data_IF_074688012308
#
_entry.id   IF_074688012308
#
_cell.length_a   1.000
_cell.length_b   1.000
_cell.length_c   1.000
_cell.angle_alpha   90.00
_cell.angle_beta   90.00
_cell.angle_gamma   90.00
#
_symmetry.space_group_name_H-M   'P 1'
#
loop_
_entity.id
_entity.type
_entity.pdbx_description
1 polymer ?
#
# COMPACT_ATOMS: atom_id res chain seq x y z
N UNK A 1 -27.98 30.13 16.21
CA UNK A 1 -26.55 30.01 15.82
C UNK A 1 -26.27 30.52 14.88
N UNK A 2 -25.45 31.28 14.40
CA UNK A 2 -25.63 31.44 12.61
C UNK A 2 -24.18 29.97 12.17
N UNK A 3 -24.76 29.52 11.20
CA UNK A 3 -23.68 28.64 10.85
C UNK A 3 -22.37 29.26 10.21
N UNK A 4 -21.31 28.70 10.86
CA UNK A 4 -20.51 29.68 10.43
C UNK A 4 -19.32 28.82 9.38
N UNK A 5 -19.55 29.87 8.39
CA UNK A 5 -18.75 28.48 7.18
C UNK A 5 -17.32 28.95 7.14
N UNK A 6 -16.20 28.29 6.95
CA UNK A 6 -14.94 29.03 6.74
C UNK A 6 -14.83 28.06 5.54
N UNK A 7 -13.26 28.81 4.74
CA UNK A 7 -12.72 28.68 3.68
C UNK A 7 -11.92 27.72 4.19
N UNK A 8 -11.00 26.89 2.80
CA UNK A 8 -10.09 25.75 3.18
C UNK A 8 -8.93 26.57 3.63
N UNK A 9 -8.50 27.22 3.60
CA UNK A 9 -7.19 28.04 3.93
C UNK A 9 -8.08 28.19 5.66
N UNK A 10 -8.64 28.93 5.85
CA UNK A 10 -9.20 29.45 7.53
C UNK A 10 -9.25 28.00 8.32
N UNK A 11 -9.99 27.16 7.48
CA UNK A 11 -10.12 25.67 8.14
C UNK A 11 -8.71 25.15 8.44
N UNK A 12 -7.94 25.06 7.53
CA UNK A 12 -6.65 24.75 7.76
C UNK A 12 -5.60 25.24 9.10
N UNK A 13 -5.89 26.56 9.43
CA UNK A 13 -5.41 27.01 10.05
C UNK A 13 -5.65 26.94 11.56
N UNK A 14 -7.34 27.15 11.64
CA UNK A 14 -8.30 26.69 13.03
C UNK A 14 -7.56 25.59 13.24
N UNK A 15 -7.39 24.60 12.58
CA UNK A 15 -7.46 23.17 12.98
C UNK A 15 -5.59 22.36 13.56
N UNK A 16 -5.01 23.39 12.40
CA UNK A 16 -3.30 23.60 12.50
C UNK A 16 -2.95 22.16 11.60
N UNK A 17 -3.44 21.71 10.52
CA UNK A 17 -3.51 20.68 9.09
C UNK A 17 -3.20 21.76 7.95
N UNK A 18 -2.65 20.97 6.91
CA UNK A 18 -2.20 21.65 6.11
C UNK A 18 -3.12 21.65 5.08
N UNK A 19 -3.34 22.85 4.04
CA UNK A 19 -4.23 22.73 3.18
C UNK A 19 -4.49 21.82 2.18
N UNK A 20 -3.42 20.74 1.91
CA UNK A 20 -3.16 20.06 1.13
C UNK A 20 -4.27 18.59 1.92
N UNK A 21 -3.89 18.40 3.40
CA UNK A 21 -5.07 17.27 3.70
C UNK A 21 -6.37 17.96 3.80
N UNK A 22 -6.31 18.83 4.01
CA UNK A 22 -8.36 19.40 4.24
C UNK A 22 -8.80 19.18 2.37
N UNK A 23 -7.84 19.22 1.34
CA UNK A 23 -8.85 19.47 0.44
C UNK A 23 -8.65 17.59 0.01
N UNK A 24 -7.81 16.67 0.87
CA UNK A 24 -8.09 15.41 0.19
C UNK A 24 -8.94 14.85 1.32
N UNK A 25 -9.07 15.31 2.54
CA UNK A 25 -10.47 14.99 3.36
C UNK A 25 -11.65 15.45 2.68
N UNK A 26 -12.12 16.01 1.62
CA UNK A 26 -12.95 16.69 0.89
C UNK A 26 -13.21 15.55 -0.25
N UNK A 27 -12.16 15.04 -0.87
CA UNK A 27 -12.18 14.23 -1.90
C UNK A 27 -12.46 12.91 -1.20
N UNK A 28 -11.63 12.48 -0.38
CA UNK A 28 -12.21 11.12 0.37
C UNK A 28 -13.60 11.26 1.25
N UNK A 29 -14.56 12.18 1.42
CA UNK A 29 -16.00 12.62 1.60
C UNK A 29 -15.55 12.51 3.23
N UNK A 30 -14.53 12.68 4.06
CA UNK A 30 -14.11 12.26 5.29
C UNK A 30 -14.10 13.67 5.86
N UNK A 31 -14.78 15.12 5.22
CA UNK A 31 -14.99 16.34 5.44
C UNK A 31 -16.63 16.83 4.60
N UNK A 32 -17.52 17.09 4.85
CA UNK A 32 -18.05 17.80 4.05
C UNK A 32 -17.80 19.44 3.82
N UNK A 33 -17.99 19.32 2.40
CA UNK A 33 -17.65 20.89 1.91
C UNK A 33 -18.68 21.57 1.11
N UNK A 34 -19.20 22.68 0.33
CA UNK A 34 -19.92 23.22 -0.23
C UNK A 34 -19.22 24.08 -1.18
N UNK A 35 -19.31 24.02 -2.58
CA UNK A 35 -18.73 25.00 -3.43
C UNK A 35 -19.42 26.18 -3.49
N UNK A 36 -18.79 27.29 -3.44
CA UNK A 36 -19.42 28.65 -3.59
C UNK A 36 -18.74 29.74 -4.50
N UNK A 37 -19.05 29.87 -5.35
CA UNK A 37 -17.94 31.21 -6.13
C UNK A 37 -16.44 30.72 -6.34
N UNK A 38 -16.67 29.34 -7.02
CA UNK A 38 -15.52 28.48 -6.75
C UNK A 38 -14.69 28.46 -6.03
N UNK A 39 -14.81 28.38 -4.87
CA UNK A 39 -14.15 28.37 -3.53
C UNK A 39 -15.23 27.03 -2.43
N UNK A 40 -14.69 26.70 -2.02
CA UNK A 40 -14.47 25.65 -1.04
C UNK A 40 -14.64 25.39 0.59
N UNK A 41 -16.24 25.66 0.72
CA UNK A 41 -16.29 26.00 2.28
C UNK A 41 -16.93 24.99 2.79
N UNK A 42 -16.45 25.05 4.21
CA UNK A 42 -16.40 23.41 5.30
C UNK A 42 -17.36 24.72 6.55
N UNK A 43 -18.08 23.65 6.95
CA UNK A 43 -19.28 24.34 8.34
C UNK A 43 -17.89 23.49 9.59
N UNK A 44 -18.13 24.46 10.41
CA UNK A 44 -17.49 24.54 11.80
C UNK A 44 -17.97 23.69 13.08
N UNK A 45 -19.46 23.39 12.74
CA UNK A 45 -20.38 22.12 13.31
C UNK A 45 -19.90 20.86 13.18
N UNK A 46 -19.44 20.67 12.33
CA UNK A 46 -18.90 19.29 12.25
C UNK A 46 -18.27 18.69 12.91
N UNK A 47 -18.07 18.39 14.58
CA UNK A 47 -17.66 17.86 14.90
C UNK A 47 -17.14 16.13 13.99
N UNK A 48 -15.62 16.44 14.07
CA UNK A 48 -15.24 15.12 13.23
C UNK A 48 -15.46 14.09 13.46
N UNK A 49 -16.94 13.64 13.91
CA UNK A 49 -17.41 12.23 14.74
C UNK A 49 -17.35 11.22 13.17
N UNK A 50 -16.06 10.70 13.38
CA UNK A 50 -16.76 8.92 13.23
C UNK A 50 -18.10 9.02 13.06
N UNK A 51 -18.29 7.94 11.72
CA UNK A 51 -19.73 7.14 11.67
C UNK A 51 -20.78 7.91 10.65
N UNK A 52 -20.88 8.08 9.74
CA UNK A 52 -21.51 7.47 9.05
C UNK A 52 -22.30 7.62 7.42
N UNK A 53 -21.86 6.70 6.84
CA UNK A 53 -22.26 6.70 5.28
C UNK A 53 -23.70 6.37 5.17
N UNK A 54 -25.19 7.89 5.45
CA UNK A 54 -26.25 7.62 4.94
C UNK A 54 -26.11 7.65 3.39
N UNK A 55 -26.04 6.84 2.71
CA UNK A 55 -26.82 6.67 1.36
C UNK A 55 -28.05 7.25 1.43
N UNK A 56 -28.07 8.81 0.51
CA UNK A 56 -29.35 9.04 0.24
C UNK A 56 -29.81 8.02 -1.19
N UNK A 57 -30.96 7.54 -0.16
CA UNK A 57 -32.16 6.61 -1.27
C UNK A 57 -32.18 7.55 -2.42
N UNK A 58 -32.42 7.26 -3.29
CA UNK A 58 -32.92 7.26 -4.87
C UNK A 58 -33.98 6.71 -5.22
N UNK A 59 -35.41 7.17 -5.75
CA UNK A 59 -36.34 5.93 -6.09
C UNK A 59 -36.65 5.52 -7.43
N UNK A 60 -36.92 4.51 -7.86
CA UNK A 60 -37.67 4.38 -8.67
C UNK A 60 -37.55 3.52 -10.16
N UNK A 61 -38.41 2.72 -10.41
CA UNK A 61 -38.80 2.12 -11.86
C UNK A 61 -37.69 1.21 -12.45
N UNK A 62 -38.24 -0.21 -12.39
CA UNK A 62 -38.45 -1.25 -13.63
C UNK A 62 -37.64 -1.14 -14.92
N UNK A 63 -37.27 -2.25 -15.16
CA UNK A 63 -37.23 -3.15 -16.33
C UNK A 63 -36.29 -2.90 -17.44
N UNK A 64 -35.41 -4.01 -17.65
CA UNK A 64 -35.03 -4.45 -18.73
C UNK A 64 -33.31 -3.58 -19.23
N UNK A 65 -32.27 -3.96 -18.97
CA UNK A 65 -31.34 -5.00 -20.27
C UNK A 65 -29.98 -4.93 -19.58
N UNK A 66 -29.64 -6.25 -19.46
CA UNK A 66 -28.24 -6.14 -19.39
C UNK A 66 -27.20 -6.02 -20.64
N UNK A 67 -26.45 -4.61 -19.54
CA UNK A 67 -24.98 -4.25 -20.40
C UNK A 67 -24.67 -4.18 -19.62
N UNK A 68 -23.51 -5.16 -19.48
CA UNK A 68 -21.64 -5.50 -18.90
C UNK A 68 -21.92 -4.05 -19.89
N UNK A 69 -20.99 -2.81 -19.02
CA UNK A 69 -20.03 -2.31 -19.71
C UNK A 69 -19.24 -1.89 -18.27
N UNK A 70 -18.04 -2.88 -18.31
CA UNK A 70 -16.44 -2.95 -17.27
C UNK A 70 -16.21 -1.72 -17.75
N UNK A 71 -15.79 -0.85 -17.27
CA UNK A 71 -14.49 0.55 -17.89
C UNK A 71 -13.95 0.33 -16.89
N UNK A 72 -12.84 -0.11 -16.79
CA UNK A 72 -11.57 0.17 -16.30
C UNK A 72 -11.22 0.84 -15.00
N UNK A 73 -10.87 0.24 -13.76
CA UNK A 73 -9.84 0.85 -13.10
C UNK A 73 -8.57 1.00 -13.47
N UNK A 74 -8.01 2.30 -12.84
CA UNK A 74 -6.83 2.40 -13.08
C UNK A 74 -6.44 2.28 -11.53
N UNK A 75 -5.90 0.80 -11.11
CA UNK A 75 -4.59 0.88 -10.23
C UNK A 75 -3.98 -0.36 -9.78
N UNK A 76 -2.51 -0.27 -9.80
CA UNK A 76 -1.84 -1.12 -10.50
C UNK A 76 -1.23 -1.80 -9.25
N UNK A 77 -1.78 -3.01 -8.48
CA UNK A 77 -1.15 -4.05 -8.27
C UNK A 77 -1.31 -4.90 -8.36
N UNK A 78 0.07 -5.82 -8.43
CA UNK A 78 0.12 -7.13 -9.28
C UNK A 78 0.32 -8.24 -7.77
N UNK A 79 -0.62 -8.85 -8.60
CA UNK A 79 -0.75 -10.08 -7.24
C UNK A 79 -1.23 -11.11 -8.04
N UNK A 80 -0.28 -12.14 -8.38
CA UNK A 80 -0.06 -13.19 -9.39
C UNK A 80 -1.06 -14.66 -8.07
N UNK A 81 -1.83 -14.75 -8.29
CA UNK A 81 -1.89 -16.15 -8.03
C UNK A 81 -2.73 -17.21 -9.51
N UNK A 82 -2.41 -18.09 -9.53
CA UNK A 82 -2.57 -19.02 -10.98
C UNK A 82 -4.23 -19.47 -10.60
N UNK A 83 -4.70 -19.87 -12.14
CA UNK A 83 -5.32 -20.56 -12.42
C UNK A 83 -5.52 -21.63 -13.60
N UNK A 84 -5.37 -22.33 -14.00
CA UNK A 84 -5.17 -23.46 -15.61
C UNK A 84 -6.77 -23.38 -16.07
N UNK A 85 -6.88 -22.89 -16.98
CA UNK A 85 -8.10 -24.01 -18.26
C UNK A 85 -7.45 -22.65 -19.57
N UNK A 86 -6.59 -23.20 -20.37
CA UNK A 86 -6.77 -22.45 -21.68
C UNK A 86 -6.33 -23.49 -22.67
N UNK A 87 -7.46 -24.53 -23.66
CA UNK A 87 -7.51 -25.02 -24.64
C UNK A 87 -6.02 -24.42 -25.54
N UNK A 88 -5.14 -25.60 -26.11
CA UNK A 88 -3.87 -25.39 -26.63
C UNK A 88 -4.72 -24.90 -28.25
N UNK A 89 -4.10 -23.96 -28.32
CA UNK A 89 -4.36 -23.73 -29.91
C UNK A 89 -3.14 -23.03 -30.71
N UNK A 90 -2.25 -24.26 -30.91
CA UNK A 90 -0.79 -24.21 -31.49
C UNK A 90 -0.79 -23.02 -32.77
N UNK A 91 -0.23 -21.68 -32.13
CA UNK A 91 0.25 -21.15 -33.07
C UNK A 91 1.83 -21.07 -32.55
N UNK A 92 2.38 -21.84 -33.46
CA UNK A 92 3.68 -22.34 -33.68
C UNK A 92 4.72 -20.47 -33.72
N UNK A 93 4.79 -19.94 -32.89
CA UNK A 93 5.81 -18.71 -32.78
C UNK A 93 7.28 -19.18 -32.45
N UNK A 94 7.86 -19.16 -34.00
CA UNK A 94 9.40 -19.13 -33.86
C UNK A 94 9.60 -18.63 -33.32
N UNK A 95 9.36 -18.55 -31.68
CA UNK A 95 10.84 -17.56 -30.52
C UNK A 95 12.58 -18.30 -31.83
N UNK A 96 12.87 -16.97 -32.37
CA UNK A 96 14.30 -16.49 -33.05
C UNK A 96 14.80 -16.52 -31.45
N UNK A 97 15.67 -17.39 -30.75
CA UNK A 97 16.46 -17.08 -29.35
C UNK A 97 17.03 -15.68 -29.72
N UNK A 98 16.54 -14.48 -28.75
CA UNK A 98 17.09 -13.55 -28.97
C UNK A 98 19.44 -13.98 -28.10
N UNK A 99 19.33 -14.92 -27.87
CA UNK A 99 20.46 -15.28 -27.53
C UNK A 99 21.74 -15.01 -28.88
N UNK A 100 21.08 -15.56 -30.09
CA UNK A 100 22.11 -15.23 -31.29
C UNK A 100 22.38 -14.35 -31.73
N UNK A 101 22.21 -12.89 -31.04
CA UNK A 101 22.32 -12.03 -31.85
C UNK A 101 23.78 -11.05 -31.14
N UNK A 102 24.09 -11.68 -30.03
CA UNK A 102 24.98 -11.27 -29.14
C UNK A 102 26.31 -11.86 -29.04
N UNK A 103 26.54 -12.59 -30.45
CA UNK A 103 27.66 -13.05 -30.42
C UNK A 103 28.49 -11.70 -31.38
N UNK A 104 28.22 -10.58 -30.45
CA UNK A 104 29.72 -10.29 -30.31
C UNK A 104 31.23 -11.23 -29.82
N UNK A 105 31.82 -11.28 -30.41
CA UNK A 105 32.56 -12.12 -30.39
C UNK A 105 33.84 -11.03 -29.29
N UNK A 106 33.85 -11.66 -27.95
CA UNK A 106 34.84 -11.05 -27.39
C UNK A 106 36.12 -11.31 -27.23
N UNK A 107 36.88 -11.12 -28.54
CA UNK A 107 38.16 -11.03 -28.71
C UNK A 107 38.74 -10.17 -27.25
N UNK A 108 39.40 -10.84 -26.63
CA UNK A 108 39.52 -9.61 -25.29
C UNK A 108 39.87 -8.66 -25.70
N UNK A 109 39.23 -7.53 -24.91
CA UNK A 109 39.52 -6.19 -24.83
C UNK A 109 40.92 -5.93 -24.13
N UNK A 110 41.81 -6.67 -23.74
CA UNK A 110 43.18 -6.65 -23.08
C UNK A 110 43.94 -6.96 -24.34
N UNK A 111 43.48 -7.44 -25.74
CA UNK A 111 44.30 -7.57 -26.82
C UNK A 111 45.01 -6.35 -27.33
N UNK A 112 44.94 -5.07 -27.03
CA UNK A 112 44.86 -3.68 -27.52
C UNK A 112 46.52 -3.63 -27.68
N UNK A 113 47.14 -4.51 -26.53
CA UNK A 113 48.26 -4.41 -26.56
C UNK A 113 49.72 -5.19 -27.83
N UNK A 114 48.84 -5.81 -28.15
CA UNK A 114 49.50 -6.65 -29.01
C UNK A 114 49.60 -5.51 -31.01
N UNK A 115 48.25 -4.77 -31.23
CA UNK A 115 47.82 -4.25 -32.23
C UNK A 115 48.41 -2.76 -32.30
N UNK A 116 49.35 -2.25 -30.77
CA UNK A 116 49.75 -0.96 -30.61
C UNK A 116 51.23 -1.40 -31.19
N UNK A 117 51.87 -2.75 -31.41
CA UNK A 117 53.27 -2.75 -31.56
C UNK A 117 53.21 -3.33 -32.99
N UNK A 118 52.26 -3.19 -34.31
CA UNK A 118 52.83 -3.37 -35.50
C UNK A 118 52.20 -2.32 -36.43
N UNK A 119 51.52 -1.08 -36.22
CA UNK A 119 51.84 0.19 -36.59
C UNK A 119 51.46 1.00 -35.47
N UNK A 120 52.81 1.44 -35.50
CA UNK A 120 53.42 2.93 -34.28
C UNK A 120 52.12 3.98 -34.49
N UNK A 121 51.11 4.27 -34.77
CA UNK A 121 49.95 5.35 -35.35
C UNK A 121 48.81 5.18 -34.35
N UNK A 122 48.64 5.65 -33.48
CA UNK A 122 47.04 5.45 -32.88
C UNK A 122 46.76 7.25 -32.75
N UNK A 123 45.55 7.55 -33.98
CA UNK A 123 44.95 8.69 -34.22
C UNK A 123 44.74 9.38 -32.80
N UNK A 124 45.02 10.73 -32.57
CA UNK A 124 45.01 11.49 -31.53
C UNK A 124 43.37 10.90 -30.84
N UNK A 125 42.61 11.31 -32.32
CA UNK A 125 41.02 11.25 -31.94
C UNK A 125 40.56 9.97 -31.43
N UNK A 126 41.32 8.60 -31.46
CA UNK A 126 41.42 7.44 -30.55
C UNK A 126 41.63 7.47 -29.17
N UNK A 127 43.05 8.56 -28.76
CA UNK A 127 43.79 8.27 -27.34
C UNK A 127 42.33 9.44 -26.25
N UNK A 128 41.61 10.66 -27.77
CA UNK A 128 40.75 11.40 -26.28
C UNK A 128 39.38 10.50 -26.25
N UNK A 129 38.98 9.67 -27.40
CA UNK A 129 38.22 8.93 -26.82
C UNK A 129 38.45 7.68 -25.81
N UNK A 130 39.63 7.38 -25.46
CA UNK A 130 40.07 6.16 -24.59
C UNK A 130 40.15 7.20 -22.57
N UNK A 131 40.76 8.01 -23.05
CA UNK A 131 40.36 8.71 -21.77
C UNK A 131 38.99 9.78 -21.47
N UNK A 132 38.43 9.65 -22.17
CA UNK A 132 36.69 10.12 -22.49
C UNK A 132 35.95 8.53 -22.14
N UNK A 133 36.45 7.52 -21.96
CA UNK A 133 35.64 6.33 -21.64
C UNK A 133 36.12 5.94 -20.74
N UNK A 134 37.34 6.49 -19.55
CA UNK A 134 37.72 5.87 -18.58
C UNK A 134 37.41 6.81 -17.56
N UNK A 135 37.36 8.52 -17.57
CA UNK A 135 36.32 9.16 -17.05
C UNK A 135 35.18 8.80 -16.72
N UNK A 136 34.35 8.36 -17.60
CA UNK A 136 33.14 8.19 -17.66
C UNK A 136 32.47 6.94 -17.31
N UNK A 137 33.73 5.36 -17.18
CA UNK A 137 33.67 4.53 -16.23
C UNK A 137 33.79 4.40 -14.76
N UNK A 138 35.20 5.51 -14.60
CA UNK A 138 35.36 6.13 -12.89
C UNK A 138 33.78 6.45 -12.20
N UNK A 139 33.42 7.52 -12.89
CA UNK A 139 32.25 8.15 -12.63
C UNK A 139 31.22 7.39 -12.43
N UNK A 140 30.84 6.16 -13.40
CA UNK A 140 29.69 5.22 -13.50
C UNK A 140 29.67 4.13 -12.09
N UNK A 141 31.33 3.68 -12.10
CA UNK A 141 31.27 3.19 -10.80
C UNK A 141 31.32 3.76 -9.47
N UNK A 142 31.51 5.32 -9.16
CA UNK A 142 31.36 5.48 -8.02
C UNK A 142 29.48 5.81 -7.97
N UNK A 143 29.07 6.05 -8.83
CA UNK A 143 27.56 5.87 -9.14
C UNK A 143 27.11 4.81 -8.37
N UNK A 144 27.33 3.64 -9.15
CA UNK A 144 27.22 2.36 -8.61
C UNK A 144 27.14 1.83 -7.36
N UNK A 145 28.60 2.35 -6.52
CA UNK A 145 28.46 1.96 -5.41
C UNK A 145 27.97 2.88 -4.40
N UNK A 146 27.78 4.59 -4.88
CA UNK A 146 26.47 5.15 -4.12
C UNK A 146 24.99 4.33 -4.29
N UNK A 147 24.53 3.76 -5.48
CA UNK A 147 23.19 2.96 -5.04
C UNK A 147 23.08 2.27 -4.41
N UNK A 148 24.50 1.08 -4.09
CA UNK A 148 24.11 0.22 -3.50
C UNK A 148 24.21 0.42 -1.95
N UNK A 149 25.05 1.43 -1.87
CA UNK A 149 24.88 2.38 -0.23
C UNK A 149 23.51 2.43 -0.09
N UNK A 150 23.09 3.01 -0.93
CA UNK A 150 21.67 3.71 -0.86
C UNK A 150 20.70 2.37 -0.56
N UNK A 151 20.43 1.45 -1.70
CA UNK A 151 19.70 0.43 -1.42
C UNK A 151 19.91 -0.28 0.10
N UNK A 152 20.98 -0.33 0.22
CA UNK A 152 21.21 -0.86 1.71
C UNK A 152 20.84 -0.21 2.90
N UNK A 153 20.89 0.63 2.78
CA UNK A 153 20.37 1.49 3.37
C UNK A 153 18.66 1.60 3.95
N UNK A 154 18.38 1.59 2.80
CA UNK A 154 16.56 1.50 2.60
C UNK A 154 15.90 0.28 3.07
N UNK A 155 16.84 -0.62 2.52
CA UNK A 155 16.83 -2.48 2.93
C UNK A 155 16.86 -2.15 4.33
N UNK A 156 17.77 -1.98 5.30
CA UNK A 156 17.86 -2.15 6.31
C UNK A 156 16.90 -0.97 7.65
N UNK A 157 16.75 0.19 7.42
CA UNK A 157 15.51 0.39 7.45
C UNK A 157 14.38 -0.04 7.40
N UNK A 158 14.13 -0.18 6.00
CA UNK A 158 12.43 -1.77 5.84
C UNK A 158 12.63 -2.70 7.23
N UNK A 159 13.87 -3.69 6.95
CA UNK A 159 13.99 -4.58 8.20
C UNK A 159 13.60 -4.25 9.35
N UNK A 160 14.02 -2.71 9.89
CA UNK A 160 13.51 -2.65 11.11
C UNK A 160 12.25 -2.15 11.74
N UNK A 161 11.31 -1.56 10.28
CA UNK A 161 10.24 -1.33 10.69
C UNK A 161 9.25 -2.51 10.50
N UNK A 162 9.66 -3.61 9.91
CA UNK A 162 8.86 -5.00 9.93
C UNK A 162 9.37 -5.63 11.14
N UNK A 163 10.24 -5.30 11.80
CA UNK A 163 10.87 -6.23 13.45
C UNK A 163 9.93 -4.97 14.55
N UNK A 164 9.51 -3.74 14.12
CA UNK A 164 8.77 -3.27 15.37
C UNK A 164 7.25 -3.53 15.17
N UNK A 165 7.02 -3.25 13.76
CA UNK A 165 5.47 -4.24 14.02
C UNK A 165 4.98 -5.44 14.08
N UNK A 166 6.63 -6.48 13.87
CA UNK A 166 5.92 -7.75 14.56
C UNK A 166 5.59 -8.09 15.61
N UNK A 167 7.21 -6.89 16.67
CA UNK A 167 6.92 -6.70 18.31
C UNK A 167 5.66 -6.15 18.60
N UNK A 168 4.91 -5.25 17.76
CA UNK A 168 4.00 -4.80 18.15
C UNK A 168 2.61 -6.19 18.05
N UNK A 169 2.58 -6.58 17.08
CA UNK A 169 1.85 -7.54 16.69
C UNK A 169 1.59 -8.73 17.91
N UNK A 170 3.02 -9.09 18.57
CA UNK A 170 3.25 -9.70 19.46
C UNK A 170 2.62 -9.53 21.12
N UNK A 171 2.85 -7.98 20.89
CA UNK A 171 2.36 -7.72 22.35
C UNK A 171 1.09 -7.30 22.47
N UNK A 172 -0.24 -7.46 21.04
CA UNK A 172 -1.65 -7.42 20.85
C UNK A 172 -2.03 -8.57 21.12
N UNK A 173 -1.42 -10.06 20.46
CA UNK A 173 -1.81 -11.11 20.27
C UNK A 173 -1.34 -11.30 22.05
N UNK A 174 -0.86 -11.20 22.93
CA UNK A 174 -1.05 -11.20 24.19
C UNK A 174 -1.67 -11.17 25.11
N UNK A 175 -2.22 -9.74 24.53
CA UNK A 175 -3.60 -9.09 25.02
C UNK A 175 -4.54 -9.44 25.46
N UNK A 176 -4.70 -10.13 23.71
CA UNK A 176 -6.24 -10.90 23.54
C UNK A 176 -6.00 -12.07 24.24
N UNK A 177 -5.00 -12.84 24.70
CA UNK A 177 -5.01 -13.78 25.19
C UNK A 177 -5.41 -13.45 26.39
N UNK A 178 -4.89 -12.66 27.26
CA UNK A 178 -4.74 -12.25 28.55
C UNK A 178 -6.46 -11.80 28.71
N UNK A 179 -6.99 -11.05 27.73
CA UNK A 179 -8.47 -10.95 27.67
C UNK A 179 -9.29 -11.69 27.59
N UNK A 180 -8.98 -12.71 26.82
CA UNK A 180 -9.86 -14.26 26.97
C UNK A 180 -9.84 -14.88 27.68
N UNK A 181 -8.39 -15.07 28.40
CA UNK A 181 -8.48 -15.99 29.75
C UNK A 181 -9.63 -15.29 30.92
N UNK A 182 -9.43 -13.75 31.40
CA UNK A 182 -10.52 -12.91 32.07
C UNK A 182 -11.91 -13.45 31.76
N UNK A 183 -12.24 -13.75 30.01
CA UNK A 183 -13.67 -13.76 30.07
C UNK A 183 -13.91 -14.74 30.12
N UNK A 184 -12.89 -16.02 29.51
CA UNK A 184 -13.30 -17.18 30.56
C UNK A 184 -13.27 -17.62 31.83
N UNK A 185 -12.91 -17.00 32.62
CA UNK A 185 -13.10 -17.15 34.10
C UNK A 185 -14.48 -16.01 34.65
N UNK A 186 -14.85 -15.36 33.79
CA UNK A 186 -16.13 -14.14 34.14
C UNK A 186 -17.01 -15.29 33.64
N UNK A 187 -17.01 -16.14 32.24
CA UNK A 187 -18.21 -17.08 32.04
C UNK A 187 -18.23 -18.19 33.26
N UNK A 188 -17.49 -18.46 33.49
CA UNK A 188 -17.63 -20.15 34.44
C UNK A 188 -17.94 -19.60 35.44
N UNK A 189 -18.26 -17.73 36.38
CA UNK A 189 -18.19 -17.37 37.05
C UNK A 189 -20.03 -16.93 37.31
N UNK A 190 -20.87 -16.72 35.90
CA UNK A 190 -21.98 -16.83 35.24
C UNK A 190 -22.51 -17.85 35.50
N UNK A 191 -21.82 -18.74 35.06
CA UNK A 191 -22.58 -20.43 34.93
C UNK A 191 -22.69 -20.56 36.29
N UNK A 192 -21.75 -20.40 37.69
CA UNK A 192 -21.57 -20.88 38.54
C UNK A 192 -22.86 -20.20 39.38
N UNK A 193 -23.38 -18.88 39.00
CA UNK A 193 -24.39 -17.98 39.23
C UNK A 193 -25.60 -18.15 39.10
N UNK A 194 -25.63 -18.77 37.58
CA UNK A 194 -26.80 -19.27 36.95
C UNK A 194 -27.07 -20.51 38.20
N UNK A 195 -26.29 -21.10 38.14
CA UNK A 195 -26.97 -22.39 38.91
C UNK A 195 -27.03 -22.69 40.58
N UNK A 196 -27.01 -21.78 41.20
CA UNK A 196 -27.50 -21.28 42.40
C UNK A 196 -28.44 -20.72 42.33
N UNK A 197 -28.93 -19.47 41.47
CA UNK A 197 -30.22 -18.90 40.76
C UNK A 197 -31.35 -20.08 40.84
N UNK A 198 -31.28 -20.94 39.42
CA UNK A 198 -31.84 -22.25 39.20
C UNK A 198 -32.26 -23.28 40.92
N UNK A 199 -30.85 -23.42 41.53
CA UNK A 199 -31.60 -23.56 42.58
C UNK A 199 -32.23 -23.32 44.08
N UNK A 200 -32.11 -22.06 43.77
CA UNK A 200 -33.34 -21.55 44.59
C UNK A 200 -34.52 -20.61 44.07
N UNK A 201 -34.82 -20.46 42.97
CA UNK A 201 -35.78 -20.84 42.02
C UNK A 201 -36.58 -21.96 42.45
N UNK A 202 -36.13 -23.41 42.28
CA UNK A 202 -36.70 -24.56 42.89
C UNK A 202 -37.42 -24.94 44.44
N UNK A 203 -36.27 -24.08 45.05
CA UNK A 203 -36.63 -24.00 46.64
C UNK A 203 -37.84 -23.12 46.92
N UNK A 204 -38.10 -21.87 46.09
CA UNK A 204 -38.79 -21.17 46.33
C UNK A 204 -40.32 -21.80 45.42
N UNK A 205 -40.72 -22.64 44.41
CA UNK A 205 -41.55 -23.23 44.39
C UNK A 205 -41.93 -24.42 45.19
N UNK A 206 -40.67 -25.04 46.06
CA UNK A 206 -41.76 -25.90 46.84
C UNK A 206 -42.03 -25.14 48.21
N UNK A 207 -41.53 -23.88 48.32
CA UNK A 207 -41.89 -23.83 49.37
C UNK A 207 -43.68 -22.84 49.02
N UNK A 208 -44.00 -22.58 48.07
CA UNK A 208 -45.06 -21.87 47.39
C UNK A 208 -46.56 -22.89 47.84
N UNK A 209 -46.04 -23.93 47.16
CA UNK A 209 -46.79 -25.26 47.18
C UNK A 209 -47.72 -25.77 48.55
N UNK A 210 -46.73 -25.18 50.18
CA UNK A 210 -47.50 -25.75 51.11
C UNK A 210 -48.43 -24.22 51.56
#
# INVERSE_FOLDING_TARGET
MTEQWMSIVEFARHYQISDMTVRRRIKTGKLQAVLRNGKYYIALHQKPNQQNISRKTIPTDERSQAFNISNNTRSHHYVEKPNSNYKEEKRQIQTRSFEDHMIYSTKNPFQLDECINQNGFIPENTREQLLTNEVISFDSKHFLSFYEKAIKKVLESEKRTIEEYKNKLNLLNSQILLLNEKLSNKSQTIEKLQDKIEDLECLVEIIEEK
#
